data_IF_656814751518
#
_entry.id   IF_656814751518
#
_cell.length_a   1.000
_cell.length_b   1.000
_cell.length_c   1.000
_cell.angle_alpha   90.00
_cell.angle_beta   90.00
_cell.angle_gamma   90.00
#
_symmetry.space_group_name_H-M   'P 1'
#
loop_
_entity.id
_entity.type
_entity.pdbx_description
1 polymer ?
#
# COMPACT_ATOMS: atom_id res chain seq x y z
N UNK A 1 -20.79 -9.99 0.37
CA UNK A 1 -19.75 -10.69 0.80
C UNK A 1 -18.89 -11.15 -0.22
N UNK A 2 -17.42 -10.69 0.24
CA UNK A 2 -15.95 -10.54 -1.03
C UNK A 2 -16.09 -11.96 -0.38
N UNK A 3 -16.25 -12.99 -1.54
CA UNK A 3 -15.60 -13.94 -2.06
C UNK A 3 -14.55 -13.84 -1.94
N UNK A 4 -13.75 -14.48 -0.95
CA UNK A 4 -12.09 -14.46 -0.77
C UNK A 4 -11.26 -14.90 -1.86
N UNK A 5 -10.78 -12.89 -2.04
CA UNK A 5 -9.74 -12.68 -2.69
C UNK A 5 -8.79 -13.28 -2.32
N UNK A 6 -8.25 -14.53 -1.69
CA UNK A 6 -6.87 -15.05 -1.42
C UNK A 6 -5.98 -14.19 -2.16
N UNK A 7 -5.10 -13.23 -1.43
CA UNK A 7 -4.42 -12.91 -2.35
C UNK A 7 -2.62 -14.20 -1.52
N UNK A 8 -2.42 -14.31 -2.57
CA UNK A 8 -0.97 -14.84 -2.04
C UNK A 8 -0.61 -14.19 -1.41
N UNK A 9 0.84 -14.46 -0.59
CA UNK A 9 1.68 -13.97 0.62
C UNK A 9 2.98 -13.90 -0.51
N UNK A 10 3.36 -12.17 -0.27
CA UNK A 10 4.76 -12.21 -1.17
C UNK A 10 5.51 -12.66 -0.46
N UNK A 11 6.55 -13.32 -1.09
CA UNK A 11 7.66 -13.93 -0.02
C UNK A 11 9.20 -13.57 -0.63
N UNK A 12 9.04 -12.64 -2.25
CA UNK A 12 9.98 -12.00 -2.83
C UNK A 12 10.15 -12.29 -3.86
N UNK A 13 9.22 -13.02 -4.71
CA UNK A 13 8.67 -13.88 -6.05
C UNK A 13 7.72 -13.31 -6.67
N UNK A 14 8.03 -12.89 -8.28
CA UNK A 14 6.95 -12.28 -8.64
C UNK A 14 6.47 -11.17 -8.59
N UNK A 15 7.40 -10.30 -7.95
CA UNK A 15 6.68 -9.29 -7.63
C UNK A 15 5.40 -8.36 -8.51
N UNK A 16 5.61 -8.69 -10.03
CA UNK A 16 4.61 -7.70 -10.98
C UNK A 16 3.80 -8.47 -10.37
N UNK A 17 3.52 -9.48 -10.77
CA UNK A 17 1.99 -10.68 -10.39
C UNK A 17 1.35 -10.12 -9.19
N UNK A 18 2.45 -10.24 -7.77
CA UNK A 18 1.66 -9.62 -6.36
C UNK A 18 1.28 -8.63 -6.82
N UNK A 19 2.14 -7.40 -7.07
CA UNK A 19 1.95 -6.32 -7.02
C UNK A 19 0.30 -5.95 -8.00
N UNK A 20 0.30 -6.07 -9.50
CA UNK A 20 -1.26 -6.07 -9.75
C UNK A 20 -1.82 -6.77 -9.22
N UNK A 21 -2.41 -7.78 -8.59
CA UNK A 21 -3.19 -8.20 -8.00
C UNK A 21 -3.49 -7.35 -6.69
N UNK A 22 -2.71 -6.97 -6.07
CA UNK A 22 -3.04 -6.21 -4.48
C UNK A 22 -3.17 -4.67 -5.20
N UNK A 23 -2.92 -3.99 -6.40
CA UNK A 23 -3.35 -3.01 -6.91
C UNK A 23 -4.75 -3.01 -6.99
N UNK A 24 -5.03 -4.23 -7.94
CA UNK A 24 -6.60 -4.73 -8.18
C UNK A 24 -7.54 -4.63 -7.11
N UNK A 25 -7.00 -5.55 -5.73
CA UNK A 25 -7.60 -5.34 -4.72
C UNK A 25 -8.17 -4.10 -4.27
N UNK A 26 -6.80 -3.18 -3.84
CA UNK A 26 -6.77 -1.87 -2.96
C UNK A 26 -7.94 -0.69 -4.09
N UNK A 27 -7.74 -1.32 -5.57
CA UNK A 27 -8.26 -0.46 -6.34
C UNK A 27 -10.20 -0.45 -5.92
N UNK A 28 -10.45 -2.06 -6.11
CA UNK A 28 -12.15 -2.38 -5.73
C UNK A 28 -12.22 -1.70 -4.34
N UNK A 29 -11.31 -1.60 -3.50
CA UNK A 29 -11.77 -0.77 -1.91
C UNK A 29 -11.85 0.53 -1.98
N UNK A 30 -11.54 0.36 -3.17
CA UNK A 30 -11.46 2.56 -2.67
C UNK A 30 -9.94 3.41 -2.62
N UNK A 31 -8.93 2.38 -2.13
CA UNK A 31 -7.85 3.07 -1.61
C UNK A 31 -6.47 3.27 -1.90
N UNK A 32 -6.61 2.88 -2.93
CA UNK A 32 -5.16 2.67 -4.10
C UNK A 32 -4.86 4.05 -3.83
N UNK A 33 -5.15 5.18 -3.92
CA UNK A 33 -4.70 6.96 -4.03
C UNK A 33 -3.91 6.77 -2.83
N UNK A 34 -3.88 6.38 -1.61
CA UNK A 34 -3.14 6.50 -0.99
C UNK A 34 -1.23 5.94 -1.39
N UNK A 35 -1.25 5.15 -2.35
CA UNK A 35 0.12 4.51 -2.69
C UNK A 35 0.75 5.40 -3.51
N UNK A 36 -0.26 6.50 -4.12
CA UNK A 36 0.11 7.57 -5.33
C UNK A 36 1.42 8.55 -4.64
N UNK A 37 2.17 8.34 -5.31
CA UNK A 37 3.80 10.00 -5.48
C UNK A 37 3.13 11.00 -4.97
N UNK A 38 2.18 11.36 -5.50
CA UNK A 38 1.53 12.86 -5.35
C UNK A 38 -0.04 13.17 -4.49
N UNK A 39 -0.01 12.13 -3.77
CA UNK A 39 -0.48 11.77 -1.93
C UNK A 39 -0.13 13.42 -1.57
N UNK A 40 -0.89 14.59 -1.69
CA UNK A 40 -1.21 15.27 -0.43
C UNK A 40 -1.33 15.25 1.10
N UNK A 41 -0.59 15.62 1.61
CA UNK A 41 -0.54 15.81 3.16
C UNK A 41 -2.35 16.69 3.75
N UNK A 42 -3.09 15.58 4.24
CA UNK A 42 -3.81 16.28 4.60
C UNK A 42 -3.34 18.12 5.70
N UNK A 43 -4.69 18.97 5.87
CA UNK A 43 -4.21 20.39 6.37
C UNK A 43 -4.24 19.84 7.94
N UNK A 44 -3.41 20.19 8.83
CA UNK A 44 -3.37 20.68 9.94
C UNK A 44 -4.43 20.90 10.57
N UNK A 45 -5.02 19.83 11.56
CA UNK A 45 -6.69 19.92 12.58
C UNK A 45 -6.63 21.29 13.00
N UNK A 46 -7.61 22.26 12.68
CA UNK A 46 -8.06 23.95 13.22
C UNK A 46 -9.27 23.56 13.97
N UNK A 47 -9.58 24.66 14.42
CA UNK A 47 -11.00 24.86 15.59
C UNK A 47 -12.11 24.83 14.59
N UNK A 48 -12.13 25.39 13.56
CA UNK A 48 -12.45 26.36 12.81
C UNK A 48 -12.69 25.21 11.58
N UNK A 49 -12.53 23.99 11.55
CA UNK A 49 -13.00 22.97 10.38
C UNK A 49 -14.16 22.51 10.52
N UNK A 50 -14.48 22.57 9.32
CA UNK A 50 -16.09 22.24 8.99
C UNK A 50 -15.85 21.06 9.06
N UNK A 51 -17.36 20.10 9.43
CA UNK A 51 -17.52 18.62 9.91
C UNK A 51 -16.95 18.02 8.28
N UNK A 52 -17.45 18.22 7.63
CA UNK A 52 -16.96 17.95 5.89
C UNK A 52 -15.41 17.60 5.95
N UNK A 53 -14.30 18.76 6.52
CA UNK A 53 -13.23 18.88 6.86
C UNK A 53 -12.74 17.72 8.06
N UNK A 54 -13.70 17.42 8.66
CA UNK A 54 -13.48 16.51 10.12
C UNK A 54 -13.47 14.97 9.44
N UNK A 55 -14.74 14.75 8.74
CA UNK A 55 -14.72 13.78 8.27
C UNK A 55 -14.09 13.14 7.08
N UNK A 56 -13.61 14.03 6.25
CA UNK A 56 -12.32 13.44 5.39
C UNK A 56 -11.43 13.04 5.89
N UNK A 57 -11.04 13.94 7.06
CA UNK A 57 -9.81 12.96 7.83
C UNK A 57 -9.90 12.56 8.18
N UNK A 58 -10.99 12.13 8.92
CA UNK A 58 -11.05 10.94 9.90
C UNK A 58 -11.22 9.60 8.41
N UNK A 59 -11.66 9.89 7.62
CA UNK A 59 -12.15 8.79 6.44
C UNK A 59 -10.41 8.60 5.82
N UNK A 60 -10.14 9.64 5.86
CA UNK A 60 -8.35 9.30 5.44
C UNK A 60 -7.44 8.14 6.37
N UNK A 61 -7.75 8.31 7.57
CA UNK A 61 -6.80 8.23 8.56
C UNK A 61 -7.15 6.48 8.94
N UNK A 62 -8.48 6.36 8.49
CA UNK A 62 -9.24 4.89 8.50
C UNK A 62 -8.79 4.38 7.58
N UNK A 63 -8.79 5.18 5.84
CA UNK A 63 -7.99 4.26 4.99
C UNK A 63 -6.55 4.55 4.88
N UNK A 64 -6.10 4.68 5.67
CA UNK A 64 -4.48 4.49 5.64
C UNK A 64 -4.12 3.02 6.99
N UNK A 65 -5.05 2.88 7.74
CA UNK A 65 -4.61 2.12 8.54
C UNK A 65 -5.08 0.86 7.59
N UNK A 66 -6.10 0.98 7.44
CA UNK A 66 -6.58 -0.60 6.53
C UNK A 66 -5.63 -0.35 4.90
N UNK A 67 -5.32 0.21 4.23
CA UNK A 67 -4.67 0.06 2.87
C UNK A 67 -3.24 -0.37 4.00
N UNK A 68 -2.60 0.14 4.72
CA UNK A 68 -1.06 -0.45 5.62
C UNK A 68 -1.01 -1.78 5.75
N UNK A 69 -2.31 -2.11 6.57
CA UNK A 69 -2.97 -3.97 6.99
C UNK A 69 -3.18 -4.45 5.81
N UNK A 70 -3.65 -4.45 4.57
CA UNK A 70 -3.67 -5.07 3.85
C UNK A 70 -2.48 -5.35 3.20
N UNK A 71 -1.57 -4.38 2.37
CA UNK A 71 0.05 -4.21 2.27
C UNK A 71 0.81 -5.35 2.79
N UNK A 72 1.01 -4.91 4.48
CA UNK A 72 1.45 -5.75 5.38
C UNK A 72 1.32 -7.04 5.14
N UNK A 73 -0.19 -7.85 5.43
CA UNK A 73 -0.64 -9.12 5.65
C UNK A 73 -0.76 -9.96 4.41
N UNK A 74 -0.31 -8.90 3.37
CA UNK A 74 0.23 -9.88 1.90
C UNK A 74 1.19 -9.91 1.53
N UNK A 75 2.24 -9.82 2.40
CA UNK A 75 3.53 -10.42 2.78
C UNK A 75 3.64 -11.55 3.38
N UNK A 76 4.85 -11.77 2.75
CA UNK A 76 5.63 -13.26 4.01
C UNK A 76 5.81 -13.03 5.27
N UNK A 77 5.63 -13.79 6.46
CA UNK A 77 5.73 -12.95 8.01
C UNK A 77 7.32 -12.16 8.21
N UNK A 78 8.42 -12.91 7.16
CA UNK A 78 9.71 -12.56 7.14
C UNK A 78 9.39 -10.87 6.52
N UNK A 79 8.88 -10.69 5.37
CA UNK A 79 8.58 -9.76 4.51
C UNK A 79 8.06 -8.72 5.71
N UNK A 80 6.88 -9.14 6.23
CA UNK A 80 6.19 -8.22 6.83
C UNK A 80 6.89 -7.47 8.41
N UNK A 81 7.99 -8.44 9.21
CA UNK A 81 8.32 -7.56 10.06
C UNK A 81 9.83 -6.74 9.63
N UNK A 82 9.88 -6.79 8.55
CA UNK A 82 10.81 -6.27 7.70
C UNK A 82 10.54 -4.86 6.95
N UNK A 83 9.06 -4.82 6.72
CA UNK A 83 8.38 -3.36 6.52
C UNK A 83 7.85 -3.21 7.79
N UNK A 84 6.75 -3.71 8.12
CA UNK A 84 6.06 -2.77 9.48
C UNK A 84 6.54 -1.40 10.11
N UNK A 85 7.63 -1.61 9.92
CA UNK A 85 8.71 -0.51 11.38
C UNK A 85 7.81 1.11 10.02
N UNK A 86 7.64 1.00 8.99
CA UNK A 86 7.21 2.35 7.90
C UNK A 86 5.55 2.49 8.61
N UNK A 87 5.90 3.64 8.39
CA UNK A 87 4.17 4.13 9.13
C UNK A 87 3.31 4.54 8.31
N UNK A 88 3.22 4.69 6.87
CA UNK A 88 2.36 4.85 5.85
C UNK A 88 2.13 3.77 4.93
N UNK A 89 1.56 3.48 4.59
CA UNK A 89 1.33 2.64 3.20
C UNK A 89 2.38 2.93 1.98
N UNK A 90 2.24 4.43 1.48
CA UNK A 90 3.31 5.01 0.69
C UNK A 90 4.59 5.09 0.57
N UNK A 91 5.17 4.51 2.11
CA UNK A 91 6.18 4.05 2.54
C UNK A 91 6.62 2.95 2.24
N UNK A 92 5.75 2.06 2.57
CA UNK A 92 5.41 0.52 2.25
C UNK A 92 5.92 0.22 0.95
N UNK A 93 4.76 0.90 0.08
CA UNK A 93 4.83 0.58 -1.75
C UNK A 93 5.86 1.24 -2.19
N UNK A 94 6.73 2.17 -1.49
CA UNK A 94 7.74 2.85 -2.76
C UNK A 94 9.31 2.02 -1.95
N UNK A 95 9.67 1.59 -0.60
CA UNK A 95 10.42 0.66 -0.50
C UNK A 95 10.26 -0.89 -1.23
N UNK A 96 8.55 -1.22 -1.20
CA UNK A 96 8.87 -2.78 -2.05
C UNK A 96 9.00 -2.75 -3.47
N UNK A 97 8.61 -0.92 -4.18
CA UNK A 97 9.21 -0.81 -5.43
C UNK A 97 10.45 -0.81 -5.72
N UNK A 98 11.12 0.14 -5.19
CA UNK A 98 12.61 0.26 -5.14
C UNK A 98 13.06 -1.34 -5.13
N UNK A 99 13.01 -2.03 -4.04
CA UNK A 99 13.38 -3.10 -3.61
C UNK A 99 13.00 -4.66 -4.68
N UNK A 100 12.38 -4.17 -5.27
CA UNK A 100 11.94 -5.29 -6.07
C UNK A 100 11.93 -5.24 -7.44
N UNK A 101 11.80 -3.79 -7.68
CA UNK A 101 11.94 -3.38 -9.43
C UNK A 101 13.04 -3.42 -9.92
N UNK A 102 13.82 -2.50 -9.18
CA UNK A 102 15.60 -2.99 -9.30
C UNK A 102 16.39 -4.38 -9.78
N UNK A 103 15.65 -5.42 -9.09
CA UNK A 103 15.91 -6.88 -9.42
C UNK A 103 15.73 -6.82 -10.43
N UNK A 104 14.91 -6.76 -11.34
CA UNK A 104 14.34 -7.45 -12.60
C UNK A 104 15.43 -6.52 -13.97
N UNK A 105 15.73 -5.12 -13.36
CA UNK A 105 17.11 -4.65 -14.65
C UNK A 105 18.24 -5.02 -14.58
N UNK A 106 18.42 -6.06 -13.72
CA UNK A 106 19.68 -7.22 -13.84
C UNK A 106 19.42 -8.73 -13.70
N UNK A 107 18.73 -9.01 -14.22
CA UNK A 107 17.82 -10.33 -14.44
C UNK A 107 17.65 -10.89 -16.46
N UNK A 108 17.52 -9.47 -16.65
CA UNK A 108 17.02 -9.29 -17.62
C UNK A 108 17.59 -9.30 -18.98
N UNK A 109 19.08 -9.16 -18.34
CA UNK A 109 20.62 -9.21 -19.31
C UNK A 109 21.01 -10.55 -19.79
N UNK A 110 20.12 -11.01 -19.73
CA UNK A 110 20.51 -13.11 -20.27
C UNK A 110 19.31 -13.19 -21.07
N UNK A 111 18.82 -12.74 -22.48
CA UNK A 111 17.96 -13.25 -23.57
C UNK A 111 18.44 -12.47 -24.36
#
# INVERSE_FOLDING_TARGET
MFEVFKLDRFDGSNFTRWKDKLLYFLTELGITYLLSSDLTAMPEPTAEDSDEIKAARKKRDDDEVRCRGFILNSLSDRLYDLFRPHKSPQEIWKALEQKYTAVKQGTDRFL
#
